data_IF_931268971153
#
_entry.id   IF_931268971153
#
_cell.length_a   1.000
_cell.length_b   1.000
_cell.length_c   1.000
_cell.angle_alpha   90.00
_cell.angle_beta   90.00
_cell.angle_gamma   90.00
#
_symmetry.space_group_name_H-M   'P 1'
#
loop_
_entity.id
_entity.type
_entity.pdbx_description
1 polymer ?
#
# COMPACT_ATOMS: atom_id res chain seq x y z
N UNK A 1 7.80 -6.21 15.15
CA UNK A 1 8.14 -6.49 14.13
C UNK A 1 8.11 -5.06 13.27
N UNK A 2 9.27 -4.14 12.70
CA UNK A 2 9.14 -3.32 11.95
C UNK A 2 9.68 -4.19 9.87
N UNK A 3 8.63 -3.32 9.39
CA UNK A 3 9.07 -3.34 8.00
C UNK A 3 9.04 -2.70 7.35
N UNK A 4 9.88 -2.16 6.40
CA UNK A 4 9.59 -0.75 4.95
C UNK A 4 9.83 -1.11 3.69
N UNK A 5 8.69 -1.07 3.06
CA UNK A 5 8.38 -1.21 1.77
C UNK A 5 8.83 -0.29 0.99
N UNK A 6 9.84 -0.43 0.20
CA UNK A 6 10.15 0.42 -0.49
C UNK A 6 9.71 0.35 -2.15
N UNK A 7 9.00 1.33 -2.54
CA UNK A 7 8.22 1.25 -4.23
C UNK A 7 6.97 1.42 -4.01
N UNK A 8 6.54 1.52 -5.04
CA UNK A 8 4.83 1.65 -5.60
C UNK A 8 4.03 1.16 -6.38
N UNK A 9 4.83 0.01 -6.88
CA UNK A 9 3.87 -1.06 -7.95
C UNK A 9 3.01 -2.01 -7.07
N UNK A 10 2.35 -2.73 -7.88
CA UNK A 10 1.26 -4.09 -7.62
C UNK A 10 2.27 -4.87 -6.37
N UNK A 11 3.28 -4.68 -6.81
CA UNK A 11 4.11 -6.28 -5.20
C UNK A 11 4.18 -5.35 -4.40
N UNK A 12 4.62 -4.29 -4.11
CA UNK A 12 4.30 -3.27 -2.75
C UNK A 12 2.91 -3.13 -2.25
N UNK A 13 2.23 -2.85 -3.27
CA UNK A 13 0.70 -2.68 -2.53
C UNK A 13 0.09 -4.28 -1.64
N UNK A 14 0.47 -5.24 -2.91
CA UNK A 14 0.12 -6.51 -1.84
C UNK A 14 0.98 -6.92 -0.77
N UNK A 15 2.16 -6.38 -0.38
CA UNK A 15 3.02 -6.65 0.53
C UNK A 15 2.39 -5.88 1.53
N UNK A 16 1.73 -4.77 0.92
CA UNK A 16 1.55 -3.44 2.41
C UNK A 16 0.40 -4.08 2.97
N UNK A 17 -0.62 -4.58 1.97
CA UNK A 17 -1.87 -5.61 2.63
C UNK A 17 -1.73 -6.31 3.67
N UNK A 18 -0.84 -7.51 2.77
CA UNK A 18 -0.71 -8.57 3.77
C UNK A 18 -0.09 -8.79 5.04
N UNK A 19 0.98 -7.48 4.63
CA UNK A 19 1.58 -7.28 6.13
C UNK A 19 1.00 -6.38 7.12
N UNK A 20 -0.02 -5.43 6.91
CA UNK A 20 -1.01 -4.75 7.63
C UNK A 20 -2.10 -5.54 8.69
N UNK A 21 -2.56 -6.69 8.21
CA UNK A 21 -3.11 -7.18 9.07
C UNK A 21 -2.53 -8.08 9.94
N UNK A 22 -1.33 -7.98 10.18
CA UNK A 22 -0.29 -8.92 11.15
C UNK A 22 -0.42 -8.11 12.45
N UNK A 23 -0.90 -8.24 13.58
CA UNK A 23 -0.90 -7.60 14.35
C UNK A 23 0.17 -7.02 15.48
N UNK A 24 1.19 -7.91 14.92
CA UNK A 24 2.81 -7.49 15.61
C UNK A 24 3.87 -7.05 14.74
N UNK A 25 3.02 -6.23 13.67
CA UNK A 25 3.89 -6.09 12.20
C UNK A 25 3.86 -4.60 11.89
N UNK A 26 4.55 -3.43 12.19
CA UNK A 26 4.62 -2.43 11.77
C UNK A 26 5.61 -2.24 10.44
N UNK A 27 4.44 -1.69 9.14
CA UNK A 27 4.69 -1.88 8.26
C UNK A 27 4.72 0.05 7.98
N UNK A 28 5.99 0.38 7.31
CA UNK A 28 5.60 1.94 6.43
C UNK A 28 6.22 1.61 5.15
N UNK A 29 5.79 2.45 3.99
CA UNK A 29 6.05 2.52 2.54
C UNK A 29 7.11 3.91 2.57
N UNK A 30 7.94 2.99 1.49
CA UNK A 30 8.25 4.81 1.21
C UNK A 30 8.91 4.53 -0.53
N UNK A 31 8.37 5.30 -0.75
CA UNK A 31 8.17 6.34 -2.07
C UNK A 31 9.35 7.59 -2.44
N UNK A 32 9.70 7.37 -3.37
CA UNK A 32 10.69 8.32 -4.17
C UNK A 32 10.15 9.20 -5.12
N UNK A 33 8.59 9.79 -4.67
CA UNK A 33 7.97 10.17 -5.50
C UNK A 33 6.54 10.73 -4.74
N UNK A 34 6.63 12.11 -4.60
CA UNK A 34 5.54 12.58 -3.48
C UNK A 34 4.38 12.90 -4.44
N UNK A 35 3.99 12.97 -5.23
CA UNK A 35 2.62 12.63 -6.03
C UNK A 35 2.11 11.52 -5.60
N UNK A 36 2.99 10.22 -6.15
CA UNK A 36 2.32 8.90 -5.73
C UNK A 36 1.99 8.71 -4.06
N UNK A 37 3.26 9.09 -3.88
CA UNK A 37 2.60 8.87 -2.28
C UNK A 37 1.34 9.60 -1.74
N UNK A 38 1.00 10.77 -2.48
CA UNK A 38 -0.09 11.24 -2.16
C UNK A 38 -1.10 11.07 -2.39
N UNK A 39 -1.34 10.72 -3.74
CA UNK A 39 -2.59 9.84 -4.40
C UNK A 39 -2.37 8.66 -3.73
N UNK A 40 -1.70 7.61 -3.12
CA UNK A 40 -1.96 6.26 -2.46
C UNK A 40 -2.47 6.43 -1.35
N UNK A 41 -2.49 7.68 -0.47
CA UNK A 41 -2.62 7.62 0.91
C UNK A 41 -3.95 8.52 0.63
N UNK A 42 -4.78 9.15 -0.13
CA UNK A 42 -5.82 9.48 -0.93
C UNK A 42 -6.82 8.26 -1.06
N UNK A 43 -6.34 7.90 -1.82
CA UNK A 43 -6.93 6.07 -2.13
C UNK A 43 -7.13 5.64 -0.92
N UNK A 44 -6.27 5.09 -0.02
CA UNK A 44 -6.17 4.23 1.18
C UNK A 44 -7.69 4.65 2.16
N UNK A 45 -7.60 6.44 1.82
CA UNK A 45 -8.09 7.17 2.83
C UNK A 45 -9.78 7.31 2.54
N UNK A 46 -9.80 7.35 1.46
CA UNK A 46 -11.46 7.38 1.02
C UNK A 46 -11.78 6.25 0.03
N UNK A 47 -11.45 5.21 -0.19
CA UNK A 47 -12.01 4.71 -1.56
C UNK A 47 -11.79 2.74 -0.77
N UNK A 48 -12.16 2.27 -0.63
CA UNK A 48 -12.25 0.79 -0.22
C UNK A 48 -12.19 0.16 -1.61
N UNK A 49 -10.95 -0.92 -1.60
CA UNK A 49 -10.55 -1.70 -2.36
C UNK A 49 -11.75 -2.60 -3.08
N UNK A 50 -12.08 -2.00 -4.50
CA UNK A 50 -13.28 -2.70 -5.01
C UNK A 50 -12.19 -3.70 -6.34
N UNK A 51 -12.05 -5.05 -6.66
CA UNK A 51 -11.41 -5.72 -7.75
C UNK A 51 -11.91 -5.71 -8.93
N UNK A 52 -12.45 -5.46 -10.13
CA UNK A 52 -12.82 -5.47 -11.08
C UNK A 52 -12.33 -6.57 -11.67
N UNK A 53 -12.72 -7.15 -13.24
CA UNK A 53 -12.14 -7.83 -14.25
C UNK A 53 -13.14 -6.83 -15.66
N UNK A 54 -12.31 -7.04 -16.95
CA UNK A 54 -12.47 -6.71 -18.21
C UNK A 54 -12.98 -7.51 -19.01
N UNK A 55 -14.26 -7.69 -19.09
CA UNK A 55 -14.07 -8.58 -20.19
C UNK A 55 -14.06 -7.88 -21.52
#
# INVERSE_FOLDING_TARGET
MQILICGAGSGAHALAGIFSQKSNVNVRVFINDSNKVQRWNEHLNNHSLTVTFRE
#
